data_IF_968968326289
#
_entry.id   IF_968968326289
#
_cell.length_a   1.000
_cell.length_b   1.000
_cell.length_c   1.000
_cell.angle_alpha   90.00
_cell.angle_beta   90.00
_cell.angle_gamma   90.00
#
_symmetry.space_group_name_H-M   'P 1'
#
loop_
_entity.id
_entity.type
_entity.pdbx_description
1 polymer ?
2 polymer ?
3 polymer ?
4 branched ?
5 branched ?
6 non-polymer ?
7 water ?
#
# COMPACT_ATOMS: atom_id res chain seq x y z
N UNK A 2 16.28 3.74 0.39
CA UNK A 2 15.14 4.21 -0.38
C UNK A 2 15.36 5.61 -0.91
N UNK A 3 14.76 5.92 -2.06
CA UNK A 3 14.85 7.27 -2.62
C UNK A 3 14.08 8.23 -1.73
N UNK A 4 14.70 9.39 -1.48
CA UNK A 4 14.08 10.42 -0.64
C UNK A 4 13.23 11.32 -1.53
N UNK A 5 11.96 11.47 -1.17
CA UNK A 5 11.07 12.35 -1.91
C UNK A 5 9.88 12.71 -1.04
N UNK A 6 9.24 13.84 -1.38
CA UNK A 6 8.07 14.28 -0.65
C UNK A 6 6.90 13.32 -0.86
N UNK A 7 6.70 12.87 -2.10
CA UNK A 7 5.58 12.01 -2.44
C UNK A 7 6.06 11.00 -3.48
N UNK A 8 5.46 9.82 -3.43
CA UNK A 8 5.81 8.74 -4.34
C UNK A 8 4.54 8.10 -4.86
N UNK A 9 4.49 7.87 -6.19
CA UNK A 9 3.35 7.22 -6.82
C UNK A 9 3.90 6.02 -7.60
N UNK A 10 3.10 5.01 -7.72
CA UNK A 10 3.35 3.92 -8.67
C UNK A 10 2.29 3.96 -9.76
N UNK A 11 2.74 4.19 -11.01
CA UNK A 11 1.88 4.41 -12.16
C UNK A 11 2.30 3.49 -13.32
N UNK A 12 2.13 2.17 -13.18
CA UNK A 12 1.44 1.56 -12.07
C UNK A 12 2.24 0.40 -11.46
N UNK A 13 1.61 -0.30 -10.54
CA UNK A 13 2.08 -1.59 -10.06
C UNK A 13 1.50 -2.65 -10.98
N UNK A 14 2.39 -3.34 -11.71
CA UNK A 14 2.07 -4.38 -12.67
C UNK A 14 2.55 -5.71 -12.09
N UNK A 15 1.61 -6.61 -11.78
CA UNK A 15 1.94 -7.95 -11.29
C UNK A 15 1.45 -8.99 -12.28
N UNK A 16 2.25 -10.00 -12.49
CA UNK A 16 1.85 -11.16 -13.30
C UNK A 16 2.57 -12.38 -12.74
N UNK A 17 1.84 -13.44 -12.46
CA UNK A 17 2.45 -14.62 -11.88
C UNK A 17 1.93 -15.87 -12.57
N UNK A 18 2.81 -16.87 -12.57
CA UNK A 18 2.55 -18.13 -13.29
C UNK A 18 1.44 -18.93 -12.65
N UNK A 19 1.35 -18.90 -11.32
CA UNK A 19 0.25 -19.58 -10.65
C UNK A 19 -1.07 -18.93 -11.03
N UNK A 20 -1.92 -19.70 -11.72
CA UNK A 20 -3.13 -19.19 -12.32
C UNK A 20 -3.18 -19.51 -13.79
N UNK A 21 -2.46 -18.70 -14.60
CA UNK A 21 -1.73 -17.49 -14.19
C UNK A 21 -2.67 -16.35 -13.84
N UNK A 22 -2.17 -15.31 -13.17
CA UNK A 22 -3.02 -14.19 -12.82
C UNK A 22 -2.20 -12.93 -12.79
N UNK A 23 -2.90 -11.78 -12.89
CA UNK A 23 -2.22 -10.50 -12.86
C UNK A 23 -3.00 -9.48 -12.04
N UNK A 24 -2.35 -8.35 -11.82
CA UNK A 24 -2.95 -7.24 -11.11
C UNK A 24 -2.40 -5.96 -11.68
N UNK A 25 -3.29 -4.96 -11.85
CA UNK A 25 -2.85 -3.63 -12.30
C UNK A 25 -3.50 -2.56 -11.44
N UNK A 26 -2.68 -1.80 -10.74
CA UNK A 26 -3.14 -0.73 -9.87
C UNK A 26 -2.28 0.50 -10.02
N UNK A 27 -2.83 1.68 -9.63
CA UNK A 27 -2.01 2.84 -9.37
C UNK A 27 -2.07 3.20 -7.89
N UNK A 28 -0.94 3.56 -7.32
CA UNK A 28 -0.79 3.90 -5.92
C UNK A 28 -0.30 5.33 -5.81
N UNK A 29 -0.77 6.04 -4.80
CA UNK A 29 -0.22 7.36 -4.47
C UNK A 29 -0.01 7.46 -2.97
N UNK A 30 1.22 7.74 -2.57
CA UNK A 30 1.66 7.75 -1.20
C UNK A 30 1.15 6.51 -0.46
N UNK A 31 1.19 5.38 -1.13
CA UNK A 31 0.97 4.10 -0.51
C UNK A 31 -0.46 3.58 -0.49
N UNK A 32 -1.42 4.35 -0.99
CA UNK A 32 -2.82 3.95 -1.09
C UNK A 32 -3.24 3.72 -2.54
N UNK A 33 -4.29 2.96 -2.73
CA UNK A 33 -4.71 2.48 -4.05
C UNK A 33 -5.65 3.52 -4.67
N UNK A 34 -5.22 4.13 -5.74
CA UNK A 34 -6.00 5.16 -6.44
C UNK A 34 -7.03 4.52 -7.34
N UNK A 35 -6.66 3.48 -8.11
CA UNK A 35 -7.63 2.74 -8.88
C UNK A 35 -6.98 1.41 -9.28
N UNK A 36 -7.79 0.53 -9.82
CA UNK A 36 -7.29 -0.75 -10.35
C UNK A 36 -7.97 -1.00 -11.69
N UNK A 37 -7.49 -2.00 -12.39
CA UNK A 37 -8.14 -2.43 -13.62
C UNK A 37 -8.60 -3.86 -13.40
N UNK A 38 -9.90 -4.07 -13.51
CA UNK A 38 -10.47 -5.41 -13.57
C UNK A 38 -10.12 -6.02 -14.92
N UNK A 39 -9.14 -6.93 -14.91
CA UNK A 39 -8.63 -7.53 -16.13
C UNK A 39 -9.58 -8.55 -16.72
N UNK A 40 -10.53 -9.07 -15.93
CA UNK A 40 -11.53 -9.97 -16.46
C UNK A 40 -12.59 -9.21 -17.26
N UNK A 41 -13.12 -8.14 -16.67
CA UNK A 41 -14.09 -7.29 -17.36
C UNK A 41 -13.43 -6.24 -18.23
N UNK A 42 -12.11 -6.13 -18.16
CA UNK A 42 -11.35 -5.17 -18.95
C UNK A 42 -11.86 -3.75 -18.73
N UNK A 43 -11.98 -3.37 -17.46
CA UNK A 43 -12.49 -2.04 -17.14
C UNK A 43 -11.80 -1.47 -15.92
N UNK A 44 -11.56 -0.17 -15.96
CA UNK A 44 -11.04 0.56 -14.82
C UNK A 44 -12.09 0.65 -13.73
N UNK A 45 -11.67 0.46 -12.47
CA UNK A 45 -12.57 0.42 -11.34
C UNK A 45 -11.90 1.03 -10.12
N UNK A 46 -12.74 1.30 -9.11
CA UNK A 46 -12.29 1.99 -7.91
C UNK A 46 -12.80 1.25 -6.69
N UNK A 47 -11.88 0.61 -5.95
CA UNK A 47 -12.27 0.11 -4.62
C UNK A 47 -12.78 1.22 -3.73
N UNK A 48 -12.29 2.43 -3.93
CA UNK A 48 -12.58 3.59 -3.09
C UNK A 48 -13.15 4.65 -4.03
N UNK A 49 -14.47 4.62 -4.30
CA UNK A 49 -15.03 5.38 -5.45
C UNK A 49 -14.85 6.88 -5.38
N UNK A 50 -14.63 7.46 -4.20
CA UNK A 50 -14.27 8.85 -4.07
C UNK A 50 -13.21 9.22 -5.11
N UNK A 51 -12.23 8.36 -5.27
CA UNK A 51 -11.05 8.71 -6.08
C UNK A 51 -11.31 8.62 -7.57
N UNK A 52 -12.52 8.23 -7.97
CA UNK A 52 -12.89 8.39 -9.38
C UNK A 52 -12.85 9.85 -9.78
N UNK A 53 -12.94 10.78 -8.83
CA UNK A 53 -12.87 12.19 -9.20
C UNK A 53 -11.47 12.58 -9.68
N UNK A 54 -10.46 11.75 -9.48
CA UNK A 54 -9.08 12.11 -9.85
C UNK A 54 -8.68 11.48 -11.19
N UNK A 55 -9.63 11.28 -12.08
CA UNK A 55 -9.37 10.90 -13.45
C UNK A 55 -9.51 9.40 -13.67
N UNK A 56 -9.82 9.03 -14.92
CA UNK A 56 -9.95 7.65 -15.31
C UNK A 56 -8.66 7.06 -15.83
N UNK A 57 -8.81 5.96 -16.56
CA UNK A 57 -7.64 5.24 -17.09
C UNK A 57 -8.14 4.35 -18.19
N UNK A 58 -7.41 4.33 -19.31
CA UNK A 58 -7.78 3.46 -20.44
C UNK A 58 -7.31 2.03 -20.14
N UNK A 59 -8.22 1.10 -19.92
CA UNK A 59 -7.80 -0.23 -19.45
C UNK A 59 -6.94 -0.95 -20.45
N UNK A 60 -6.96 -0.54 -21.73
CA UNK A 60 -6.13 -1.24 -22.73
C UNK A 60 -4.65 -1.11 -22.43
N UNK A 61 -4.24 -0.03 -21.77
CA UNK A 61 -2.87 0.05 -21.32
C UNK A 61 -2.48 -1.07 -20.37
N UNK A 62 -3.38 -1.37 -19.41
CA UNK A 62 -3.11 -2.45 -18.48
C UNK A 62 -3.07 -3.80 -19.21
N UNK A 63 -3.98 -4.00 -20.16
CA UNK A 63 -4.03 -5.27 -20.89
C UNK A 63 -2.79 -5.49 -21.75
N UNK A 64 -2.35 -4.44 -22.43
CA UNK A 64 -1.08 -4.51 -23.18
C UNK A 64 0.06 -4.88 -22.23
N UNK A 65 0.14 -4.18 -21.07
CA UNK A 65 1.20 -4.49 -20.12
C UNK A 65 1.13 -5.93 -19.66
N UNK A 66 -0.08 -6.47 -19.47
CA UNK A 66 -0.15 -7.87 -19.02
C UNK A 66 0.36 -8.84 -20.08
N UNK A 67 0.06 -8.58 -21.35
CA UNK A 67 0.61 -9.40 -22.43
C UNK A 67 2.15 -9.35 -22.45
N UNK A 68 2.69 -8.16 -22.32
CA UNK A 68 4.15 -8.03 -22.30
C UNK A 68 4.74 -8.72 -21.06
N UNK A 69 4.05 -8.59 -19.91
CA UNK A 69 4.54 -9.19 -18.69
C UNK A 69 4.57 -10.71 -18.81
N UNK A 70 3.52 -11.30 -19.37
CA UNK A 70 3.54 -12.77 -19.55
C UNK A 70 4.77 -13.19 -20.35
N UNK A 71 5.01 -12.51 -21.45
CA UNK A 71 6.20 -12.79 -22.26
C UNK A 71 7.48 -12.66 -21.44
N UNK A 72 7.62 -11.51 -20.77
CA UNK A 72 8.82 -11.24 -19.99
C UNK A 72 9.02 -12.28 -18.88
N UNK A 73 7.94 -12.70 -18.24
CA UNK A 73 8.07 -13.67 -17.16
C UNK A 73 8.64 -14.98 -17.68
N UNK A 74 8.14 -15.46 -18.84
CA UNK A 74 8.72 -16.69 -19.40
C UNK A 74 10.24 -16.53 -19.57
N UNK A 75 10.64 -15.38 -20.12
CA UNK A 75 12.06 -15.19 -20.38
C UNK A 75 12.85 -15.15 -19.08
N UNK A 76 12.30 -14.50 -18.04
CA UNK A 76 13.07 -14.36 -16.81
C UNK A 76 13.13 -15.68 -16.04
N UNK A 77 12.08 -16.49 -16.10
CA UNK A 77 12.14 -17.84 -15.55
C UNK A 77 13.34 -18.58 -16.14
N UNK A 78 13.50 -18.49 -17.48
CA UNK A 78 14.65 -19.15 -18.08
C UNK A 78 15.97 -18.54 -17.60
N UNK A 79 16.07 -17.22 -17.56
CA UNK A 79 17.35 -16.60 -17.20
C UNK A 79 17.76 -16.96 -15.76
N UNK A 80 16.79 -17.25 -14.89
CA UNK A 80 17.07 -17.54 -13.49
C UNK A 80 17.05 -19.05 -13.18
N UNK A 81 17.31 -19.88 -14.15
CA UNK A 81 17.37 -21.32 -13.94
C UNK A 81 16.03 -21.88 -13.41
N UNK A 82 14.89 -21.24 -13.67
CA UNK A 82 13.61 -21.68 -13.14
C UNK A 82 13.58 -21.66 -11.61
N UNK A 83 14.20 -20.66 -11.01
CA UNK A 83 14.14 -20.53 -9.55
C UNK A 83 12.75 -20.05 -9.11
N UNK A 84 12.07 -20.85 -8.28
CA UNK A 84 10.72 -20.52 -7.86
C UNK A 84 10.74 -19.45 -6.77
N UNK A 85 9.63 -18.71 -6.68
CA UNK A 85 9.46 -17.74 -5.61
C UNK A 85 9.68 -18.38 -4.26
N UNK A 86 10.33 -17.64 -3.35
CA UNK A 86 10.39 -18.04 -1.94
C UNK A 86 9.08 -17.71 -1.25
N UNK A 87 8.56 -18.66 -0.46
CA UNK A 87 7.35 -18.41 0.32
C UNK A 87 7.76 -17.73 1.62
N UNK A 88 7.56 -16.41 1.71
CA UNK A 88 7.86 -15.71 2.93
C UNK A 88 6.77 -15.97 3.95
N UNK A 89 7.04 -15.59 5.20
CA UNK A 89 6.10 -15.82 6.29
C UNK A 89 5.36 -14.54 6.55
N UNK A 90 4.06 -14.45 6.26
CA UNK A 90 3.32 -13.20 6.47
C UNK A 90 3.10 -12.96 7.95
N UNK A 91 2.86 -11.69 8.31
CA UNK A 91 2.47 -11.31 9.67
C UNK A 91 1.07 -10.73 9.63
N UNK A 92 0.24 -11.10 10.60
CA UNK A 92 -1.17 -10.71 10.63
C UNK A 92 -1.46 -9.89 11.88
N UNK A 93 -2.14 -8.73 11.69
CA UNK A 93 -2.49 -7.82 12.74
C UNK A 93 -3.97 -7.49 12.57
N UNK A 94 -4.73 -7.52 13.65
CA UNK A 94 -6.16 -7.21 13.61
C UNK A 94 -6.46 -6.06 14.58
N UNK A 95 -7.20 -5.07 14.10
CA UNK A 95 -7.50 -3.90 14.93
C UNK A 95 -8.75 -3.21 14.39
N UNK A 96 -9.41 -2.43 15.26
CA UNK A 96 -10.57 -1.71 14.78
C UNK A 96 -10.16 -0.43 14.06
N UNK A 97 -10.99 -0.01 13.12
CA UNK A 97 -10.72 1.27 12.43
C UNK A 97 -10.91 2.46 13.37
N UNK A 98 -11.91 2.40 14.23
CA UNK A 98 -12.29 3.52 15.08
C UNK A 98 -12.55 3.03 16.50
N UNK A 99 -12.57 3.94 17.48
CA UNK A 99 -12.86 3.53 18.86
C UNK A 99 -14.16 2.76 18.95
N UNK A 100 -14.17 1.75 19.80
CA UNK A 100 -15.28 0.81 19.89
C UNK A 100 -16.30 1.29 20.91
N UNK A 101 -17.54 1.44 20.47
CA UNK A 101 -18.70 1.63 21.33
C UNK A 101 -19.70 0.53 21.02
N UNK A 102 -20.17 -0.18 22.05
CA UNK A 102 -21.11 -1.27 21.83
C UNK A 102 -22.34 -0.73 21.11
N UNK A 103 -22.77 -1.46 20.07
CA UNK A 103 -23.94 -1.08 19.29
C UNK A 103 -23.72 0.03 18.28
N UNK A 104 -22.52 0.56 18.15
CA UNK A 104 -22.17 1.55 17.16
C UNK A 104 -21.43 0.89 16.01
N UNK A 105 -21.91 0.98 14.78
CA UNK A 105 -21.21 0.29 13.68
C UNK A 105 -19.74 0.69 13.61
N UNK A 106 -18.90 -0.29 13.35
CA UNK A 106 -17.46 -0.12 13.27
C UNK A 106 -16.94 -1.04 12.16
N UNK A 107 -15.63 -1.04 11.99
CA UNK A 107 -14.98 -1.88 10.98
C UNK A 107 -13.76 -2.53 11.61
N UNK A 108 -13.66 -3.85 11.45
CA UNK A 108 -12.44 -4.58 11.78
C UNK A 108 -11.50 -4.65 10.59
N UNK A 109 -10.20 -4.49 10.86
CA UNK A 109 -9.15 -4.41 9.84
C UNK A 109 -8.19 -5.59 10.10
N UNK A 110 -8.04 -6.44 9.12
CA UNK A 110 -7.09 -7.54 9.16
C UNK A 110 -5.96 -7.17 8.16
N UNK A 111 -4.85 -6.83 8.68
CA UNK A 111 -3.65 -6.46 7.90
C UNK A 111 -2.79 -7.72 7.78
N UNK A 112 -2.51 -8.14 6.54
CA UNK A 112 -1.61 -9.26 6.26
C UNK A 112 -0.41 -8.64 5.54
N UNK A 113 0.73 -8.67 6.21
CA UNK A 113 1.93 -7.97 5.78
C UNK A 113 3.02 -8.95 5.39
N UNK A 114 3.96 -8.46 4.58
CA UNK A 114 5.09 -9.27 4.20
C UNK A 114 4.65 -10.50 3.41
N UNK A 115 3.74 -10.26 2.46
CA UNK A 115 3.20 -11.32 1.62
C UNK A 115 4.10 -11.55 0.43
N UNK A 116 4.59 -12.83 0.29
CA UNK A 116 5.15 -13.23 -0.96
C UNK A 116 5.23 -14.75 -1.03
N UNK A 117 4.84 -15.37 -2.14
CA UNK A 117 4.21 -14.73 -3.33
C UNK A 117 2.86 -14.18 -3.10
N UNK A 118 2.36 -13.32 -4.02
CA UNK A 118 1.02 -12.70 -3.81
C UNK A 118 -0.15 -13.64 -4.07
N UNK A 119 -0.30 -14.61 -3.17
CA UNK A 119 -1.36 -15.61 -3.18
C UNK A 119 -1.77 -15.82 -1.73
N UNK A 120 -3.04 -15.57 -1.42
CA UNK A 120 -3.46 -15.59 -0.02
C UNK A 120 -4.95 -15.82 0.06
N UNK A 121 -5.37 -16.57 1.10
CA UNK A 121 -6.79 -16.67 1.45
C UNK A 121 -6.93 -15.86 2.75
N UNK A 122 -7.84 -14.86 2.80
CA UNK A 122 -8.16 -14.15 4.03
C UNK A 122 -9.66 -14.26 4.27
N UNK A 123 -10.04 -14.85 5.40
CA UNK A 123 -11.46 -14.99 5.75
C UNK A 123 -11.69 -14.55 7.19
N UNK A 124 -12.94 -14.26 7.52
CA UNK A 124 -13.31 -13.79 8.83
C UNK A 124 -14.16 -14.83 9.53
N UNK A 125 -13.93 -15.01 10.82
CA UNK A 125 -14.75 -15.87 11.66
C UNK A 125 -15.32 -15.03 12.79
N UNK A 126 -16.61 -15.24 13.09
CA UNK A 126 -17.30 -14.62 14.20
C UNK A 126 -17.83 -15.75 15.08
N UNK A 127 -17.43 -15.75 16.35
CA UNK A 127 -17.72 -16.85 17.25
C UNK A 127 -17.49 -18.20 16.56
N UNK A 128 -16.40 -18.32 15.81
CA UNK A 128 -16.01 -19.57 15.22
C UNK A 128 -16.64 -19.92 13.90
N UNK A 129 -17.56 -19.10 13.39
CA UNK A 129 -18.24 -19.38 12.13
C UNK A 129 -17.89 -18.36 11.07
N UNK A 130 -17.78 -18.83 9.83
CA UNK A 130 -17.38 -17.96 8.73
C UNK A 130 -18.38 -16.83 8.54
N UNK A 131 -17.84 -15.63 8.29
CA UNK A 131 -18.62 -14.45 7.93
C UNK A 131 -18.31 -14.14 6.47
N UNK A 132 -19.35 -13.82 5.71
CA UNK A 132 -19.15 -13.39 4.32
C UNK A 132 -19.74 -12.00 4.05
N UNK A 133 -20.86 -11.66 4.68
CA UNK A 133 -21.43 -10.33 4.50
C UNK A 133 -20.53 -9.28 5.13
N UNK A 134 -20.44 -8.13 4.50
CA UNK A 134 -19.74 -7.01 5.07
C UNK A 134 -18.23 -7.08 4.92
N UNK A 135 -17.73 -7.98 4.08
CA UNK A 135 -16.29 -8.21 3.92
C UNK A 135 -15.86 -7.60 2.60
N UNK A 136 -14.74 -6.88 2.63
CA UNK A 136 -14.13 -6.36 1.41
C UNK A 136 -12.61 -6.41 1.61
N UNK A 137 -11.84 -6.24 0.54
CA UNK A 137 -10.39 -6.23 0.75
C UNK A 137 -9.72 -5.34 -0.30
N UNK A 138 -8.48 -4.96 0.02
CA UNK A 138 -7.67 -4.18 -0.89
C UNK A 138 -7.09 -5.08 -1.96
N UNK A 139 -6.39 -4.46 -2.91
CA UNK A 139 -5.51 -5.20 -3.80
C UNK A 139 -4.28 -5.67 -3.00
N UNK A 140 -3.39 -6.39 -3.69
CA UNK A 140 -2.04 -6.57 -3.15
C UNK A 140 -1.31 -5.25 -3.29
N UNK A 141 -1.05 -4.57 -2.18
CA UNK A 141 -0.37 -3.29 -2.17
C UNK A 141 1.13 -3.47 -2.07
N UNK A 142 1.88 -2.68 -2.86
CA UNK A 142 3.27 -2.95 -3.03
C UNK A 142 4.08 -2.46 -1.82
N UNK A 143 5.25 -3.05 -1.65
CA UNK A 143 6.24 -2.65 -0.67
C UNK A 143 7.61 -2.49 -1.36
N UNK A 144 8.44 -1.67 -0.77
CA UNK A 144 9.72 -1.34 -1.38
C UNK A 144 10.68 -2.53 -1.46
N UNK A 145 10.51 -3.53 -0.64
CA UNK A 145 11.26 -4.78 -0.76
C UNK A 145 10.58 -5.79 -1.71
N UNK A 146 9.57 -5.37 -2.45
CA UNK A 146 8.89 -6.13 -3.47
C UNK A 146 8.05 -7.27 -2.92
N UNK A 147 7.83 -7.31 -1.63
CA UNK A 147 6.72 -8.10 -1.06
C UNK A 147 5.44 -7.26 -1.15
N UNK A 148 4.35 -7.74 -0.55
CA UNK A 148 3.07 -7.08 -0.64
C UNK A 148 2.41 -7.10 0.75
N UNK A 149 1.49 -6.15 0.96
CA UNK A 149 0.48 -6.36 2.03
C UNK A 149 -0.90 -6.31 1.44
N UNK A 150 -1.84 -6.88 2.19
CA UNK A 150 -3.24 -6.86 1.78
C UNK A 150 -4.05 -6.73 3.03
N UNK A 151 -5.12 -5.93 2.96
CA UNK A 151 -5.96 -5.63 4.10
C UNK A 151 -7.38 -6.09 3.79
N UNK A 152 -8.00 -6.76 4.75
CA UNK A 152 -9.38 -7.16 4.68
C UNK A 152 -10.20 -6.41 5.74
N UNK A 153 -11.44 -6.07 5.37
CA UNK A 153 -12.32 -5.28 6.22
C UNK A 153 -13.60 -6.07 6.49
N UNK A 154 -14.07 -6.00 7.72
CA UNK A 154 -15.33 -6.59 8.14
C UNK A 154 -16.13 -5.52 8.90
N UNK A 155 -17.19 -5.00 8.29
CA UNK A 155 -18.07 -4.12 9.03
C UNK A 155 -18.81 -4.92 10.08
N UNK A 156 -18.93 -4.37 11.28
CA UNK A 156 -19.55 -5.13 12.36
C UNK A 156 -20.16 -4.22 13.39
N UNK A 157 -20.95 -4.84 14.28
CA UNK A 157 -21.62 -4.16 15.38
C UNK A 157 -21.05 -4.68 16.70
N UNK A 158 -20.27 -3.89 17.44
CA UNK A 158 -19.68 -4.42 18.67
C UNK A 158 -20.73 -4.83 19.68
N UNK A 159 -20.49 -5.98 20.31
CA UNK A 159 -21.38 -6.49 21.34
C UNK A 159 -20.56 -7.36 22.29
N UNK A 160 -21.08 -7.54 23.51
CA UNK A 160 -20.42 -8.37 24.50
C UNK A 160 -20.42 -9.84 24.05
N UNK A 161 -19.40 -10.57 24.49
CA UNK A 161 -19.26 -11.99 24.15
C UNK A 161 -19.42 -12.22 22.65
N UNK A 162 -18.83 -11.34 21.85
CA UNK A 162 -18.95 -11.38 20.38
C UNK A 162 -17.56 -11.12 19.83
N UNK A 163 -16.88 -12.20 19.43
CA UNK A 163 -15.43 -12.20 19.22
C UNK A 163 -15.11 -12.66 17.80
N UNK A 164 -13.90 -12.32 17.34
CA UNK A 164 -13.57 -12.45 15.94
C UNK A 164 -12.19 -13.07 15.77
N UNK A 165 -12.01 -13.73 14.63
CA UNK A 165 -10.73 -14.17 14.15
C UNK A 165 -10.58 -13.80 12.69
N UNK A 166 -9.41 -13.37 12.31
CA UNK A 166 -9.01 -13.30 10.91
C UNK A 166 -8.17 -14.54 10.60
N UNK A 167 -8.66 -15.36 9.69
CA UNK A 167 -8.02 -16.63 9.31
C UNK A 167 -7.28 -16.41 7.99
N UNK A 168 -5.96 -16.58 8.01
CA UNK A 168 -5.09 -16.35 6.87
C UNK A 168 -4.46 -17.68 6.46
N UNK A 169 -4.57 -18.01 5.18
CA UNK A 169 -3.88 -19.15 4.59
C UNK A 169 -2.85 -18.63 3.60
N UNK A 170 -1.64 -19.13 3.74
CA UNK A 170 -0.53 -18.72 2.88
C UNK A 170 0.52 -19.83 2.86
N UNK A 171 1.18 -20.01 1.70
CA UNK A 171 2.09 -21.14 1.53
C UNK A 171 3.31 -21.04 2.44
N UNK A 172 3.61 -19.85 2.98
CA UNK A 172 4.73 -19.72 3.88
C UNK A 172 4.41 -19.97 5.32
N UNK A 173 3.15 -20.21 5.61
CA UNK A 173 2.71 -20.67 6.93
C UNK A 173 2.71 -22.20 6.96
N UNK A 174 2.94 -22.75 8.17
CA UNK A 174 2.87 -24.19 8.33
C UNK A 174 1.43 -24.67 8.55
N UNK A 175 0.59 -23.83 9.12
CA UNK A 175 -0.84 -24.08 9.27
C UNK A 175 -1.55 -22.74 9.12
N UNK A 176 -2.84 -22.75 8.83
CA UNK A 176 -3.59 -21.48 8.78
C UNK A 176 -3.43 -20.72 10.08
N UNK A 177 -3.34 -19.41 9.96
CA UNK A 177 -3.12 -18.51 11.10
C UNK A 177 -4.44 -17.89 11.49
N UNK A 178 -4.83 -18.06 12.74
CA UNK A 178 -6.05 -17.43 13.26
C UNK A 178 -5.64 -16.33 14.22
N UNK A 179 -5.83 -15.07 13.81
CA UNK A 179 -5.49 -13.93 14.65
C UNK A 179 -6.78 -13.41 15.30
N UNK A 180 -6.79 -13.40 16.62
CA UNK A 180 -7.99 -13.13 17.42
C UNK A 180 -8.15 -11.65 17.72
N UNK A 181 -9.39 -11.24 17.94
CA UNK A 181 -9.73 -9.89 18.38
C UNK A 181 -11.04 -9.91 19.16
N UNK A 182 -11.09 -9.13 20.23
CA UNK A 182 -12.31 -9.02 21.05
C UNK A 182 -12.52 -7.56 21.44
N UNK A 183 -13.78 -7.12 21.57
CA UNK A 183 -14.09 -5.77 22.04
C UNK A 183 -13.56 -5.50 23.45
N UNK B 1 6.64 -28.83 -0.90
CA UNK B 1 5.31 -29.00 -0.37
C UNK B 1 4.24 -28.23 -1.12
N UNK B 2 4.42 -26.92 -1.21
CA UNK B 2 3.40 -26.04 -1.78
C UNK B 2 3.55 -25.97 -3.29
N UNK B 3 2.53 -25.46 -3.99
CA UNK B 3 2.67 -25.20 -5.43
C UNK B 3 3.82 -24.23 -5.70
N UNK B 4 4.43 -24.39 -6.85
CA UNK B 4 5.49 -23.48 -7.28
C UNK B 4 4.88 -22.23 -7.92
N UNK B 5 5.58 -21.11 -7.75
CA UNK B 5 5.14 -19.84 -8.34
C UNK B 5 6.35 -19.11 -8.88
N UNK B 6 6.11 -18.34 -9.92
CA UNK B 6 7.14 -17.49 -10.55
C UNK B 6 6.46 -16.15 -10.81
N UNK B 7 7.03 -15.09 -10.28
CA UNK B 7 6.39 -13.77 -10.27
C UNK B 7 7.21 -12.77 -11.07
N UNK B 8 6.51 -11.92 -11.87
CA UNK B 8 7.11 -10.78 -12.50
C UNK B 8 6.41 -9.52 -11.94
N UNK B 9 7.19 -8.52 -11.60
CA UNK B 9 6.66 -7.21 -11.23
C UNK B 9 7.29 -6.16 -12.10
N UNK B 10 6.44 -5.20 -12.57
CA UNK B 10 6.95 -4.00 -13.17
C UNK B 10 6.33 -2.83 -12.38
N UNK B 11 7.16 -1.92 -11.97
CA UNK B 11 6.76 -0.75 -11.18
C UNK B 11 7.17 0.53 -11.88
N UNK B 12 6.17 1.36 -12.24
CA UNK B 12 6.45 2.64 -12.83
C UNK B 12 6.39 3.72 -11.76
N UNK B 13 7.51 4.05 -11.13
CA UNK B 13 7.51 4.82 -9.88
C UNK B 13 7.86 6.26 -10.14
N UNK B 14 7.00 7.14 -9.63
CA UNK B 14 7.15 8.59 -9.80
C UNK B 14 7.44 9.20 -8.42
N UNK B 15 8.49 9.96 -8.34
CA UNK B 15 8.95 10.65 -7.13
C UNK B 15 8.86 12.14 -7.35
N UNK B 16 8.20 12.83 -6.41
CA UNK B 16 8.00 14.28 -6.49
C UNK B 16 8.56 14.93 -5.24
N UNK B 17 9.32 16.02 -5.44
CA UNK B 17 9.85 16.82 -4.33
C UNK B 17 9.65 18.29 -4.64
N UNK B 18 9.11 19.02 -3.65
CA UNK B 18 8.83 20.45 -3.76
C UNK B 18 7.78 20.75 -4.82
N UNK B 19 6.61 20.20 -4.64
CA UNK B 19 5.65 20.28 -5.74
C UNK B 19 6.17 19.45 -6.89
N UNK B 20 6.45 20.10 -8.04
CA UNK B 20 7.08 19.44 -9.17
C UNK B 20 8.45 20.03 -9.47
N UNK B 21 9.06 20.69 -8.49
CA UNK B 21 10.41 21.20 -8.70
C UNK B 21 11.36 20.09 -9.10
N UNK B 22 11.32 18.95 -8.40
CA UNK B 22 12.06 17.77 -8.78
C UNK B 22 11.10 16.62 -9.03
N UNK B 23 11.15 16.05 -10.23
CA UNK B 23 10.36 14.89 -10.60
C UNK B 23 11.33 13.84 -11.16
N UNK B 24 11.12 12.59 -10.76
CA UNK B 24 12.00 11.52 -11.16
C UNK B 24 11.17 10.26 -11.39
N UNK B 25 11.46 9.60 -12.52
CA UNK B 25 10.79 8.36 -12.87
C UNK B 25 11.82 7.23 -12.70
N UNK B 26 11.42 6.16 -12.02
CA UNK B 26 12.22 4.94 -11.91
C UNK B 26 11.31 3.77 -12.26
N UNK B 27 11.54 3.15 -13.42
CA UNK B 27 10.81 1.95 -13.79
C UNK B 27 11.65 0.73 -13.38
N UNK B 28 11.03 -0.15 -12.62
CA UNK B 28 11.71 -1.29 -11.97
C UNK B 28 11.18 -2.57 -12.56
N UNK B 29 12.09 -3.46 -12.94
CA UNK B 29 11.78 -4.77 -13.50
C UNK B 29 12.30 -5.82 -12.56
N UNK B 30 11.37 -6.63 -12.03
CA UNK B 30 11.60 -7.50 -10.87
C UNK B 30 11.19 -8.94 -11.22
N UNK B 31 12.07 -9.90 -10.89
CA UNK B 31 11.77 -11.33 -10.93
C UNK B 31 11.65 -11.84 -9.51
N UNK B 32 10.51 -12.42 -9.19
CA UNK B 32 10.13 -12.75 -7.81
C UNK B 32 10.21 -11.49 -6.96
N UNK B 33 11.19 -11.37 -6.06
CA UNK B 33 11.42 -10.12 -5.34
C UNK B 33 12.75 -9.47 -5.65
N UNK B 34 13.42 -9.88 -6.72
CA UNK B 34 14.72 -9.33 -7.10
C UNK B 34 14.54 -8.36 -8.26
N UNK B 35 14.78 -7.09 -8.02
CA UNK B 35 14.93 -6.13 -9.12
C UNK B 35 16.16 -6.43 -9.94
N UNK B 36 15.97 -6.73 -11.21
CA UNK B 36 17.08 -7.05 -12.09
C UNK B 36 17.37 -5.99 -13.13
N UNK B 37 16.42 -5.09 -13.43
CA UNK B 37 16.77 -4.03 -14.36
C UNK B 37 15.94 -2.78 -14.03
N UNK B 38 16.45 -1.64 -14.46
CA UNK B 38 15.74 -0.41 -14.14
C UNK B 38 16.07 0.71 -15.07
N UNK B 39 15.12 1.62 -15.23
CA UNK B 39 15.35 2.88 -15.93
C UNK B 39 15.15 4.01 -14.93
N UNK B 40 16.14 4.90 -14.83
CA UNK B 40 16.11 6.03 -13.89
C UNK B 40 16.21 7.29 -14.72
N UNK B 41 15.16 8.11 -14.69
CA UNK B 41 15.18 9.32 -15.52
C UNK B 41 16.35 10.24 -15.19
N UNK B 42 16.87 10.18 -13.97
CA UNK B 42 18.06 10.96 -13.67
C UNK B 42 19.31 10.44 -14.42
N UNK B 43 19.27 9.20 -14.90
CA UNK B 43 20.36 8.59 -15.62
C UNK B 43 20.10 8.64 -17.13
N UNK B 44 18.87 8.35 -17.55
CA UNK B 44 18.49 8.48 -18.93
C UNK B 44 18.61 7.22 -19.77
N UNK B 45 19.16 6.15 -19.20
CA UNK B 45 19.32 4.86 -19.90
C UNK B 45 18.95 3.73 -18.95
N UNK B 46 18.73 2.57 -19.50
CA UNK B 46 18.47 1.39 -18.69
C UNK B 46 19.78 0.88 -18.09
N UNK B 47 19.66 0.26 -16.93
CA UNK B 47 20.78 -0.33 -16.22
C UNK B 47 20.38 -1.72 -15.70
N UNK B 48 21.31 -2.67 -15.84
CA UNK B 48 21.16 -3.95 -15.17
C UNK B 48 21.46 -3.79 -13.69
N UNK B 49 20.58 -4.33 -12.84
CA UNK B 49 20.77 -4.25 -11.39
C UNK B 49 21.38 -5.56 -10.91
N UNK B 50 21.10 -6.63 -11.61
CA UNK B 50 21.72 -7.94 -11.44
C UNK B 50 22.17 -8.44 -12.79
N UNK B 51 23.12 -9.40 -12.82
CA UNK B 51 23.55 -9.93 -14.13
C UNK B 51 22.41 -10.29 -15.07
N UNK B 52 21.30 -10.82 -14.52
CA UNK B 52 20.22 -11.28 -15.35
C UNK B 52 19.51 -10.15 -16.10
N UNK B 53 19.72 -8.91 -15.71
CA UNK B 53 19.21 -7.78 -16.44
C UNK B 53 20.08 -7.29 -17.57
N UNK B 54 21.30 -7.83 -17.70
CA UNK B 54 22.21 -7.29 -18.71
C UNK B 54 21.71 -7.47 -20.14
N UNK B 55 21.06 -8.57 -20.51
CA UNK B 55 20.54 -8.66 -21.88
C UNK B 55 19.57 -7.55 -22.22
N UNK B 56 18.67 -7.23 -21.29
CA UNK B 56 17.65 -6.20 -21.56
C UNK B 56 18.28 -4.82 -21.62
N UNK B 57 19.12 -4.49 -20.63
CA UNK B 57 19.75 -3.18 -20.61
C UNK B 57 20.46 -2.90 -21.93
N UNK B 58 21.22 -3.87 -22.41
CA UNK B 58 21.92 -3.70 -23.68
C UNK B 58 20.95 -3.63 -24.84
N UNK B 59 19.95 -4.48 -24.84
CA UNK B 59 18.99 -4.52 -25.95
C UNK B 59 18.17 -3.25 -25.97
N UNK B 60 17.57 -2.92 -24.84
CA UNK B 60 16.70 -1.73 -24.77
C UNK B 60 17.45 -0.46 -25.08
N UNK B 61 18.70 -0.34 -24.63
CA UNK B 61 19.47 0.85 -24.90
C UNK B 61 19.88 0.94 -26.36
N UNK B 62 19.77 -0.15 -27.13
CA UNK B 62 20.09 -0.10 -28.55
C UNK B 62 18.91 0.32 -29.42
N UNK B 63 17.70 0.37 -28.86
CA UNK B 63 16.49 0.72 -29.58
C UNK B 63 16.15 2.17 -29.29
N UNK B 64 16.38 3.05 -30.27
CA UNK B 64 16.12 4.47 -30.09
C UNK B 64 14.68 4.73 -29.65
N UNK B 65 13.73 4.02 -30.26
CA UNK B 65 12.33 4.26 -29.94
C UNK B 65 12.05 3.93 -28.48
N UNK B 66 12.63 2.84 -27.97
CA UNK B 66 12.42 2.46 -26.57
C UNK B 66 12.95 3.54 -25.63
N UNK B 67 14.17 4.03 -25.90
CA UNK B 67 14.74 5.04 -25.04
C UNK B 67 13.92 6.32 -25.09
N UNK B 68 13.49 6.72 -26.29
CA UNK B 68 12.72 7.96 -26.40
C UNK B 68 11.38 7.85 -25.65
N UNK B 69 10.68 6.73 -25.84
CA UNK B 69 9.40 6.55 -25.18
C UNK B 69 9.52 6.53 -23.68
N UNK B 70 10.48 5.71 -23.15
CA UNK B 70 10.66 5.67 -21.71
C UNK B 70 11.00 7.03 -21.14
N UNK B 71 11.98 7.73 -21.77
CA UNK B 71 12.34 9.06 -21.30
C UNK B 71 11.13 9.99 -21.30
N UNK B 72 10.27 9.87 -22.31
CA UNK B 72 9.10 10.77 -22.36
C UNK B 72 8.10 10.47 -21.22
N UNK B 73 8.14 9.28 -20.66
CA UNK B 73 7.16 8.95 -19.59
C UNK B 73 7.36 9.82 -18.35
N UNK B 74 8.51 10.46 -18.19
CA UNK B 74 8.65 11.43 -17.07
C UNK B 74 7.61 12.54 -17.20
N UNK B 75 7.27 12.87 -18.41
CA UNK B 75 6.24 13.88 -18.74
C UNK B 75 4.87 13.26 -18.91
N UNK B 76 4.77 12.20 -19.75
CA UNK B 76 3.48 11.66 -20.09
C UNK B 76 2.86 10.84 -18.97
N UNK B 77 3.66 10.37 -18.01
CA UNK B 77 3.15 9.68 -16.84
C UNK B 77 3.25 10.53 -15.59
N UNK B 78 4.47 10.86 -15.16
CA UNK B 78 4.64 11.45 -13.83
C UNK B 78 4.07 12.88 -13.77
N UNK B 79 4.61 13.78 -14.57
CA UNK B 79 4.09 15.17 -14.54
C UNK B 79 2.61 15.21 -14.93
N UNK B 80 2.24 14.44 -15.94
CA UNK B 80 0.87 14.40 -16.40
C UNK B 80 -0.07 13.97 -15.29
N UNK B 81 0.25 12.87 -14.60
CA UNK B 81 -0.63 12.36 -13.55
C UNK B 81 -0.62 13.32 -12.35
N UNK B 82 0.47 14.03 -12.14
CA UNK B 82 0.50 15.01 -11.05
C UNK B 82 -0.54 16.09 -11.33
N UNK B 83 -0.66 16.47 -12.58
CA UNK B 83 -1.65 17.50 -12.95
C UNK B 83 -3.07 16.92 -12.91
N UNK B 84 -3.24 15.68 -13.40
CA UNK B 84 -4.56 15.08 -13.51
C UNK B 84 -5.08 14.67 -12.15
N UNK B 85 -4.21 14.15 -11.28
CA UNK B 85 -4.68 13.48 -10.06
C UNK B 85 -4.02 13.97 -8.79
N UNK B 86 -2.68 14.05 -8.75
CA UNK B 86 -1.99 14.08 -7.45
C UNK B 86 -2.10 15.47 -6.79
N UNK B 87 -2.11 16.54 -7.57
CA UNK B 87 -2.36 17.85 -6.96
C UNK B 87 -3.68 17.84 -6.19
N UNK B 88 -4.73 17.32 -6.82
CA UNK B 88 -6.03 17.22 -6.15
C UNK B 88 -6.00 16.34 -4.93
N UNK B 89 -5.43 15.13 -5.06
CA UNK B 89 -5.35 14.23 -3.91
C UNK B 89 -4.63 14.91 -2.77
N UNK B 90 -3.58 15.65 -3.07
CA UNK B 90 -2.85 16.40 -2.07
C UNK B 90 -3.66 17.51 -1.45
N UNK B 91 -4.73 17.96 -2.12
CA UNK B 91 -5.66 18.88 -1.47
C UNK B 91 -6.75 18.16 -0.68
N UNK B 92 -6.73 16.83 -0.61
CA UNK B 92 -7.71 16.08 0.15
C UNK B 92 -7.47 16.23 1.65
N UNK B 93 -8.58 16.38 2.42
CA UNK B 93 -8.52 16.58 3.86
C UNK B 93 -9.64 15.81 4.54
N UNK B 94 -9.29 14.99 5.53
CA UNK B 94 -10.26 14.26 6.34
C UNK B 94 -9.90 14.51 7.81
N UNK B 95 -10.83 15.08 8.55
CA UNK B 95 -10.51 15.54 9.90
C UNK B 95 -10.35 14.36 10.85
N UNK B 96 -9.41 14.43 11.80
CA UNK B 96 -9.28 13.38 12.79
C UNK B 96 -10.35 13.44 13.87
N UNK B 97 -10.68 12.28 14.38
CA UNK B 97 -11.47 12.16 15.61
C UNK B 97 -10.51 11.89 16.76
N UNK B 98 -10.72 12.55 17.89
CA UNK B 98 -9.86 12.49 19.05
C UNK B 98 -10.67 11.97 20.24
N UNK B 99 -10.21 10.88 20.85
CA UNK B 99 -10.87 10.30 22.02
C UNK B 99 -9.84 9.95 23.07
N UNK B 100 -10.12 10.24 24.33
CA UNK B 100 -9.25 9.88 25.43
C UNK B 100 -9.89 8.77 26.24
N UNK B 101 -9.07 7.80 26.65
CA UNK B 101 -9.54 6.75 27.56
C UNK B 101 -8.42 6.39 28.54
N UNK B 102 -8.74 6.16 29.79
CA UNK B 102 -7.72 5.80 30.77
C UNK B 102 -7.36 4.32 30.69
N UNK B 103 -6.24 3.99 31.32
CA UNK B 103 -5.71 2.63 31.30
C UNK B 103 -4.73 2.42 32.46
N UNK B 112 -0.49 4.84 36.24
CA UNK B 112 -1.69 5.30 35.53
C UNK B 112 -1.33 5.79 34.13
N UNK B 113 -2.24 5.58 33.18
CA UNK B 113 -1.97 5.84 31.78
C UNK B 113 -3.18 6.47 31.12
N UNK B 114 -2.93 7.45 30.24
CA UNK B 114 -4.00 8.01 29.40
C UNK B 114 -3.67 7.70 27.96
N UNK B 115 -4.67 7.23 27.20
CA UNK B 115 -4.52 6.91 25.80
C UNK B 115 -5.35 7.89 24.99
N UNK B 116 -4.69 8.66 24.11
CA UNK B 116 -5.38 9.51 23.14
C UNK B 116 -5.37 8.82 21.77
N UNK B 117 -6.54 8.38 21.34
CA UNK B 117 -6.73 7.74 20.04
C UNK B 117 -7.16 8.81 19.04
N UNK B 118 -6.35 9.01 18.00
CA UNK B 118 -6.64 9.95 16.93
C UNK B 118 -6.85 9.11 15.67
N UNK B 119 -8.03 9.16 15.11
CA UNK B 119 -8.44 8.20 14.11
C UNK B 119 -9.05 8.88 12.89
N UNK B 120 -9.00 8.16 11.78
CA UNK B 120 -9.76 8.44 10.56
C UNK B 120 -9.39 9.78 9.95
N UNK B 121 -8.08 10.05 9.84
CA UNK B 121 -7.62 11.29 9.27
C UNK B 121 -6.78 11.05 8.02
N UNK B 122 -6.76 12.08 7.16
CA UNK B 122 -5.90 12.15 5.98
C UNK B 122 -5.64 13.61 5.68
N UNK B 123 -4.40 13.98 5.30
CA UNK B 123 -3.22 13.14 5.11
C UNK B 123 -2.54 12.69 6.39
N UNK B 124 -1.38 12.06 6.25
CA UNK B 124 -0.72 11.46 7.38
C UNK B 124 0.04 12.42 8.29
N UNK B 125 0.32 13.63 7.83
CA UNK B 125 1.02 14.60 8.65
C UNK B 125 0.12 15.00 9.81
N UNK B 126 0.62 14.86 11.03
CA UNK B 126 -0.17 15.15 12.22
C UNK B 126 0.77 15.36 13.39
N UNK B 127 0.34 16.16 14.37
CA UNK B 127 1.09 16.34 15.61
C UNK B 127 0.14 16.22 16.78
N UNK B 128 0.52 15.39 17.74
CA UNK B 128 -0.28 15.17 18.97
C UNK B 128 0.56 15.58 20.16
N UNK B 129 0.00 16.46 21.01
CA UNK B 129 0.62 16.92 22.23
C UNK B 129 -0.26 16.53 23.41
N UNK B 130 0.37 16.26 24.54
CA UNK B 130 -0.32 16.07 25.79
C UNK B 130 -0.01 17.24 26.71
N UNK B 131 -1.02 17.69 27.42
CA UNK B 131 -0.87 18.77 28.40
C UNK B 131 -1.39 18.29 29.73
N UNK B 132 -0.67 18.64 30.79
CA UNK B 132 -1.14 18.54 32.16
C UNK B 132 -1.36 19.98 32.64
N UNK B 133 -2.64 20.31 32.90
CA UNK B 133 -2.98 21.69 33.21
C UNK B 133 -2.44 22.57 32.09
N UNK B 134 -1.64 23.59 32.42
CA UNK B 134 -1.17 24.52 31.41
C UNK B 134 0.25 24.24 30.94
N UNK B 135 0.75 23.02 31.13
CA UNK B 135 2.10 22.68 30.70
C UNK B 135 2.07 21.50 29.73
N UNK B 136 2.77 21.62 28.60
CA UNK B 136 2.92 20.48 27.72
C UNK B 136 3.83 19.45 28.38
N UNK B 137 3.41 18.20 28.32
CA UNK B 137 4.19 17.07 28.83
C UNK B 137 5.02 16.48 27.68
N UNK B 138 6.29 16.27 27.94
CA UNK B 138 7.17 15.58 26.99
C UNK B 138 7.71 14.28 27.54
N UNK B 139 8.13 14.26 28.80
CA UNK B 139 8.53 13.02 29.45
C UNK B 139 7.29 12.20 29.80
N UNK B 140 7.36 10.90 29.52
CA UNK B 140 6.22 10.03 29.75
C UNK B 140 5.23 9.98 28.62
N UNK B 141 5.52 10.61 27.48
CA UNK B 141 4.68 10.53 26.30
C UNK B 141 5.32 9.52 25.34
N UNK B 142 4.53 8.56 24.89
CA UNK B 142 5.00 7.60 23.89
C UNK B 142 3.90 7.35 22.89
N UNK B 143 4.28 7.20 21.61
CA UNK B 143 3.33 7.09 20.52
C UNK B 143 3.53 5.81 19.73
N UNK B 144 2.45 5.32 19.13
CA UNK B 144 2.56 4.31 18.11
C UNK B 144 3.13 4.94 16.85
N UNK B 145 3.57 4.13 15.89
CA UNK B 145 3.77 4.65 14.54
C UNK B 145 2.44 5.13 13.96
N UNK B 146 2.53 5.89 12.88
CA UNK B 146 1.37 6.15 12.05
C UNK B 146 0.85 4.83 11.49
N UNK B 147 -0.45 4.57 11.67
CA UNK B 147 -1.07 3.34 11.24
C UNK B 147 -1.90 3.60 9.99
N UNK B 148 -1.56 2.92 8.90
CA UNK B 148 -2.29 3.03 7.65
C UNK B 148 -3.44 2.02 7.64
N UNK B 149 -4.67 2.53 7.45
CA UNK B 149 -5.84 1.66 7.48
C UNK B 149 -6.14 1.03 6.12
N UNK B 150 -5.56 1.56 5.06
CA UNK B 150 -5.75 1.02 3.72
C UNK B 150 -6.89 1.66 2.96
N UNK B 151 -7.79 2.36 3.66
CA UNK B 151 -8.97 3.00 3.11
C UNK B 151 -8.80 4.51 2.94
N UNK B 152 -7.56 4.95 2.81
CA UNK B 152 -7.20 6.35 2.66
C UNK B 152 -7.43 7.12 3.94
N UNK B 153 -7.31 6.44 5.11
CA UNK B 153 -7.21 7.14 6.37
C UNK B 153 -6.10 6.52 7.20
N UNK B 154 -5.62 7.28 8.18
CA UNK B 154 -4.64 6.88 9.17
C UNK B 154 -5.27 6.91 10.57
N UNK B 155 -4.56 6.27 11.52
CA UNK B 155 -4.81 6.50 12.93
C UNK B 155 -3.48 6.42 13.68
N UNK B 156 -3.52 6.85 14.93
CA UNK B 156 -2.36 6.88 15.79
C UNK B 156 -2.85 6.94 17.22
N UNK B 157 -2.09 6.33 18.13
CA UNK B 157 -2.38 6.36 19.56
C UNK B 157 -1.19 6.99 20.26
N UNK B 158 -1.47 7.92 21.19
CA UNK B 158 -0.44 8.61 21.95
C UNK B 158 -0.79 8.48 23.42
N UNK B 159 0.13 7.88 24.18
CA UNK B 159 -0.05 7.56 25.59
C UNK B 159 0.75 8.51 26.46
N UNK B 160 0.18 8.81 27.62
CA UNK B 160 0.80 9.66 28.63
C UNK B 160 0.82 8.91 29.96
N UNK B 161 2.01 8.70 30.50
CA UNK B 161 2.12 8.25 31.88
C UNK B 161 1.77 9.41 32.81
N UNK B 162 0.85 9.18 33.72
CA UNK B 162 0.35 10.24 34.58
C UNK B 162 0.28 9.78 36.03
N UNK B 163 0.43 10.74 36.93
CA UNK B 163 0.20 10.56 38.36
C UNK B 163 -0.78 11.64 38.76
N UNK B 164 -2.08 11.40 38.55
CA UNK B 164 -3.05 12.50 38.56
C UNK B 164 -3.45 12.93 39.97
N UNK B 165 -3.32 14.23 40.23
CA UNK B 165 -3.98 14.85 41.37
C UNK B 165 -5.41 15.18 40.97
N UNK B 166 -6.34 15.07 41.91
CA UNK B 166 -7.69 15.51 41.61
C UNK B 166 -7.67 17.01 41.32
N UNK B 167 -8.48 17.44 40.38
CA UNK B 167 -8.45 18.79 39.90
C UNK B 167 -7.48 19.01 38.75
N UNK B 168 -6.54 18.11 38.52
CA UNK B 168 -5.71 18.16 37.32
C UNK B 168 -6.57 17.90 36.10
N UNK B 169 -6.30 18.64 35.04
CA UNK B 169 -6.98 18.48 33.76
C UNK B 169 -5.93 18.14 32.72
N UNK B 170 -6.14 17.05 32.00
CA UNK B 170 -5.24 16.61 30.96
C UNK B 170 -5.87 16.88 29.60
N UNK B 171 -5.06 17.35 28.66
CA UNK B 171 -5.59 17.74 27.36
C UNK B 171 -4.78 17.04 26.27
N UNK B 172 -5.48 16.31 25.41
CA UNK B 172 -4.91 15.83 24.15
C UNK B 172 -5.18 16.85 23.07
N UNK B 173 -4.12 17.24 22.36
CA UNK B 173 -4.09 18.42 21.51
C UNK B 173 -3.57 18.00 20.13
N UNK B 174 -4.39 18.20 19.11
CA UNK B 174 -4.15 17.59 17.79
C UNK B 174 -4.11 18.66 16.72
N UNK B 175 -2.95 18.79 16.06
CA UNK B 175 -2.79 19.62 14.87
C UNK B 175 -2.78 18.74 13.62
N UNK B 176 -3.46 19.19 12.58
CA UNK B 176 -3.61 18.43 11.34
C UNK B 176 -4.00 19.40 10.23
N UNK B 177 -3.54 19.17 8.98
CA UNK B 177 -3.78 20.15 7.91
C UNK B 177 -5.25 20.37 7.58
N UNK B 178 -6.14 19.49 8.03
CA UNK B 178 -7.56 19.66 7.83
C UNK B 178 -8.19 20.68 8.80
N UNK B 179 -7.46 21.10 9.82
CA UNK B 179 -8.01 21.88 10.90
C UNK B 179 -7.53 23.33 10.81
N UNK B 180 -8.46 24.26 10.95
CA UNK B 180 -8.06 25.66 11.06
C UNK B 180 -7.27 25.92 12.34
N UNK B 181 -7.64 25.24 13.43
CA UNK B 181 -6.89 25.29 14.68
C UNK B 181 -7.01 23.93 15.37
N UNK B 182 -6.14 23.64 16.33
CA UNK B 182 -6.08 22.28 16.87
C UNK B 182 -7.37 21.85 17.56
N UNK B 183 -7.62 20.56 17.54
CA UNK B 183 -8.67 19.93 18.34
C UNK B 183 -8.10 19.65 19.73
N UNK B 184 -8.90 19.87 20.76
CA UNK B 184 -8.49 19.63 22.13
C UNK B 184 -9.57 18.83 22.83
N UNK B 185 -9.16 17.77 23.51
CA UNK B 185 -10.08 16.95 24.30
C UNK B 185 -9.52 16.85 25.71
N UNK B 186 -10.42 16.92 26.69
CA UNK B 186 -10.02 17.04 28.09
C UNK B 186 -10.43 15.81 28.87
N UNK B 187 -9.59 15.45 29.83
CA UNK B 187 -9.85 14.36 30.76
C UNK B 187 -9.55 14.89 32.16
N UNK B 188 -10.54 14.81 33.04
CA UNK B 188 -10.39 15.31 34.41
C UNK B 188 -10.21 14.13 35.37
N UNK C 3 -7.14 14.28 -19.31
CA UNK C 3 -8.19 13.95 -18.33
C UNK C 3 -8.04 12.53 -17.75
N UNK C 4 -7.24 11.70 -18.40
CA UNK C 4 -7.00 10.33 -17.95
C UNK C 4 -5.62 10.23 -17.34
N UNK C 5 -5.51 9.40 -16.28
CA UNK C 5 -4.19 8.94 -15.82
C UNK C 5 -3.51 8.10 -16.88
N UNK C 6 -2.17 8.23 -16.97
CA UNK C 6 -1.37 7.40 -17.86
C UNK C 6 -0.52 6.44 -17.05
N UNK C 7 -0.25 5.28 -17.63
CA UNK C 7 0.61 4.25 -17.05
C UNK C 7 1.92 4.06 -17.81
N UNK C 8 2.96 3.73 -17.07
CA UNK C 8 4.23 3.38 -17.71
C UNK C 8 4.03 2.08 -18.49
N UNK C 9 4.68 2.01 -19.66
CA UNK C 9 4.56 0.80 -20.48
C UNK C 9 5.71 -0.15 -20.21
N UNK C 10 5.39 -1.42 -20.13
CA UNK C 10 6.41 -2.47 -19.99
C UNK C 10 7.11 -2.71 -21.32
N UNK C 11 8.46 -2.67 -21.32
CA UNK C 11 9.21 -2.94 -22.54
C UNK C 11 9.39 -4.43 -22.72
N UNK C 12 9.37 -4.87 -24.00
CA UNK C 12 9.44 -6.29 -24.35
C UNK C 12 10.86 -6.76 -24.17
N UNK C 13 11.05 -7.79 -23.35
CA UNK C 13 12.38 -8.31 -23.06
C UNK C 13 13.05 -8.88 -24.31
N UNK C 14 14.37 -8.89 -24.28
CA UNK C 14 15.13 -9.72 -25.22
C UNK C 14 14.85 -11.18 -24.90
N UNK C 15 14.64 -11.99 -25.95
CA UNK C 15 14.24 -13.36 -25.74
C UNK C 15 15.13 -14.30 -26.51
N UNK C 16 14.75 -15.58 -26.57
CA UNK C 16 15.50 -16.55 -27.36
C UNK C 16 16.65 -17.19 -26.63
N UNK C 17 16.79 -16.95 -25.34
CA UNK C 17 17.85 -17.60 -24.58
C UNK C 17 17.50 -19.04 -24.27
N UNK C 18 18.54 -19.84 -24.10
CA UNK C 18 18.35 -21.22 -23.68
C UNK C 18 17.96 -21.28 -22.22
N UNK C 19 17.76 -22.49 -21.74
CA UNK C 19 17.45 -22.68 -20.34
C UNK C 19 18.10 -23.96 -19.82
N UNK C 20 18.23 -24.02 -18.50
CA UNK C 20 18.79 -25.16 -17.80
C UNK C 20 17.73 -25.69 -16.82
N UNK C 21 17.60 -27.00 -16.75
CA UNK C 21 16.61 -27.60 -15.85
C UNK C 21 17.24 -27.71 -14.47
N UNK C 22 16.58 -27.22 -13.42
CA UNK C 22 17.14 -27.24 -12.06
C UNK C 22 17.57 -28.62 -11.59
X LIG D 1 22.00 -21.20 -14.13
X LIG D 1 22.62 -20.30 -13.02
X LIG D 1 24.15 -20.23 -13.21
X LIG D 1 24.78 -21.62 -13.19
X LIG D 1 24.06 -22.58 -14.14
X LIG D 1 24.47 -24.03 -13.89
X LIG D 1 21.31 -18.54 -11.97
X LIG D 1 20.81 -17.12 -12.08
X LIG D 1 22.06 -18.97 -12.99
X LIG D 1 24.72 -19.45 -12.16
X LIG D 1 26.13 -21.53 -13.64
X LIG D 1 22.62 -22.55 -14.01
X LIG D 1 24.53 -24.34 -12.51
X LIG D 1 21.03 -19.25 -11.02
X LIG D 1 24.26 -22.30 -15.05
X LIG D 1 25.35 -24.18 -14.29
X LIG D 1 23.83 -24.62 -14.33
X LIG D 1 19.93 -17.06 -11.67
X LIG D 1 20.74 -16.88 -13.03
X LIG D 1 21.43 -16.53 -11.63
X LIG D 1 22.23 -18.40 -13.68
X LIG D 2 27.15 -22.06 -12.73
X LIG D 2 28.36 -22.52 -13.56
X LIG D 2 29.52 -22.97 -12.65
X LIG D 2 29.84 -21.89 -11.62
X LIG D 2 28.58 -21.51 -10.86
X LIG D 2 28.81 -20.36 -9.91
X LIG D 2 27.61 -23.38 -15.74
X LIG D 2 27.30 -24.60 -16.55
X LIG D 2 28.01 -23.59 -14.48
X LIG D 2 30.66 -23.22 -13.45
X LIG D 2 30.80 -22.40 -10.70
X LIG D 2 27.57 -21.08 -11.78
X LIG D 2 29.05 -19.14 -10.61
X LIG D 2 27.52 -22.24 -16.20
X LIG D 2 28.25 -22.28 -10.37
X LIG D 2 29.57 -20.56 -9.34
X LIG D 2 28.02 -20.25 -9.35
X LIG D 2 27.02 -24.33 -17.44
X LIG D 2 26.58 -25.10 -16.11
X LIG D 2 28.10 -25.17 -16.61
X LIG D 2 28.05 -24.45 -14.18
X LIG D 2 28.73 -19.20 -11.43
X LIG D 3 31.92 -21.52 -10.45
X LIG D 3 32.25 -21.61 -8.94
X LIG D 3 33.58 -20.90 -8.61
X LIG D 3 34.68 -21.31 -9.61
X LIG D 3 34.20 -21.01 -11.04
X LIG D 3 35.26 -21.32 -12.10
X LIG D 3 32.39 -22.96 -8.53
X LIG D 3 34.01 -21.17 -7.28
X LIG D 3 35.87 -20.59 -9.34
X LIG D 3 33.03 -21.81 -11.29
X LIG D 3 35.59 -22.71 -12.03
X LIG D 3 34.86 -22.40 -9.52
X LIG D 3 33.94 -19.94 -11.13
X LIG D 3 36.14 -20.69 -11.90
X LIG D 3 34.85 -21.05 -13.08
X LIG D 3 35.92 -20.55 -8.37
X LIG D 3 34.78 -23.19 -11.83
X LIG D 4 24.62 -25.75 -12.32
X LIG D 4 25.31 -26.10 -10.98
X LIG D 4 24.44 -25.62 -9.81
X LIG D 4 23.04 -26.24 -9.92
X LIG D 4 22.45 -25.98 -11.31
X LIG D 4 21.16 -26.74 -11.57
X LIG D 4 26.64 -25.60 -10.86
X LIG D 4 25.00 -26.02 -8.56
X LIG D 4 23.10 -27.63 -9.67
X LIG D 4 23.35 -26.35 -12.39
X LIG D 4 24.37 -24.52 -9.84
X LIG D 4 22.38 -25.74 -9.17
X LIG D 4 22.27 -24.89 -11.39
X LIG D 4 20.77 -26.53 -12.57
X LIG D 4 20.40 -26.46 -10.84
X LIG D 4 21.34 -27.82 -11.49
X LIG D 4 24.68 -26.92 -8.40
X LIG D 4 22.23 -27.86 -9.28
X LIG E 1 -7.24 -20.30 -1.35
X LIG E 1 -6.08 -21.30 -1.10
X LIG E 1 -6.21 -22.51 -2.06
X LIG E 1 -7.58 -23.18 -1.92
X LIG E 1 -8.69 -22.16 -2.08
X LIG E 1 -10.06 -22.74 -1.78
X LIG E 1 -3.84 -20.83 -0.27
X LIG E 1 -2.54 -20.12 -0.52
X LIG E 1 -4.77 -20.69 -1.20
X LIG E 1 -5.19 -23.47 -1.78
X LIG E 1 -7.74 -24.18 -2.93
X LIG E 1 -8.52 -21.02 -1.21
X LIG E 1 -10.08 -23.46 -0.56
X LIG E 1 -4.02 -21.47 0.76
X LIG E 1 -8.66 -21.82 -3.00
X LIG E 1 -10.32 -23.34 -2.51
X LIG E 1 -10.71 -22.01 -1.73
X LIG E 1 -1.92 -20.31 0.22
X LIG E 1 -2.70 -19.16 -0.58
X LIG E 1 -2.16 -20.43 -1.36
X LIG E 1 -4.57 -20.20 -1.95
X LIG E 1 -9.48 -23.12 0.01
X LIG E 2 -8.16 -25.48 -2.41
X LIG E 2 -9.12 -26.21 -3.36
X LIG E 2 -9.48 -27.60 -2.82
X LIG E 2 -8.22 -28.39 -2.51
X LIG E 2 -7.31 -27.60 -1.57
X LIG E 2 -5.98 -28.29 -1.33
X LIG E 2 -10.56 -24.78 -4.73
X LIG E 2 -11.87 -24.06 -4.82
X LIG E 2 -10.33 -25.44 -3.60
X LIG E 2 -10.27 -28.29 -3.77
X LIG E 2 -8.56 -29.63 -1.90
X LIG E 2 -7.01 -26.32 -2.14
X LIG E 2 -5.14 -28.26 -2.48
X LIG E 2 -9.74 -24.75 -5.65
X LIG E 2 -7.76 -27.46 -0.73
X LIG E 2 -6.15 -29.23 -1.08
X LIG E 2 -5.53 -27.84 -0.59
X LIG E 2 -11.94 -23.58 -5.68
X LIG E 2 -11.94 -23.41 -4.09
X LIG E 2 -12.60 -24.70 -4.75
X LIG E 2 -10.96 -25.41 -2.95
X LIG E 2 -5.35 -27.57 -2.99
X LIG F 1 13.54 21.91 -0.96
X LIG F 1 14.83 21.55 -1.66
X LIG F 1 15.99 22.06 -0.85
X LIG F 1 15.81 23.56 -0.60
X LIG F 1 14.38 23.95 -0.19
X LIG F 1 14.11 25.43 -0.34
X LIG F 1 15.45 19.60 -3.02
X LIG F 1 15.42 18.11 -3.13
X LIG F 1 14.92 20.12 -1.90
X LIG F 1 17.20 21.82 -1.53
X LIG F 1 16.69 23.96 0.46
X LIG F 1 13.38 23.29 -0.99
X LIG F 1 12.71 25.71 -0.42
X LIG F 1 15.94 20.30 -3.89
X LIG F 1 14.26 23.66 0.73
X LIG F 1 14.54 25.76 -1.16
X LIG F 1 14.47 25.90 0.43
X LIG F 1 16.16 17.81 -3.70
X LIG F 1 14.57 17.82 -3.52
X LIG F 1 15.51 17.72 -2.24
X LIG F 1 14.60 19.55 -1.27
X LIG F 1 12.30 25.06 -0.86
#
# INVERSE_FOLDING_TARGET
EDIVADHVASCGVNLYQFYGPSGQYTHEFDGDEQFYVDLERKETAWRWPEFSKFGGFDPQGALRNMAVAKHNLNIMIKRYNSTAATNEVPEVTVFSKSPVTLGQPNTLICLVDNIFPPVVNITWLSNGQSVTEGVSETSFLSKSDHSFFKISYLTFLPSADEIYDCKVEHWGLDQPLLKHWEPEIPAPMSELTETGGGGSLEVLFQ
GSPEDFVFQFKGMCYFTNGTERVRLVTRYIYNREEYARFDSDVGVYRAVTPQGRPDAEYWNSQKEVLEGTRAELDTVCRHNYEVAFRGILQRRVEPTVTISPSRTEALNHHNLLVCSVTDFYPGQIKVRWFRNDQEETAGVVSTPLIRNGDWTFQILVMLEMTPQRGDVYTCHVEHPSLQSPITVEWRAQSESAQSKGTGGGGSLEVLFQ
AMERNAGSGIIISDGGGGSLVPRGS
NAG C1 C2 C3 C4 C5 C6 C7 C8 N2 O3 O4 O5 O6 O7 H5 H61 H62 H81 H82 H83 HN2
NAG C1 C2 C3 C4 C5 C6 C7 C8 N2 O3 O4 O5 O6 O7 H5 H61 H62 H81 H82 H83 HN2 HO6
BMA C1 C2 C3 C4 C5 C6 O2 O3 O4 O5 O6 H4 H5 H61 H62 HO4 HO6
FUC C1 C2 C3 C4 C5 C6 O2 O3 O4 O5 H3 H4 H5 H61 H62 H63 HO3 HO4
NAG C1 C2 C3 C4 C5 C6 C7 C8 N2 O3 O4 O5 O6 O7 H5 H61 H62 H81 H82 H83 HN2 HO6
NAG C1 C2 C3 C4 C5 C6 C7 C8 N2 O3 O4 O5 O6 O7 H5 H61 H62 H81 H82 H83 HN2 HO6
NAG C1 C2 C3 C4 C5 C6 C7 C8 N2 O3 O4 O5 O6 O7 H5 H61 H62 H81 H82 H83 HN2 HO6
#
